data_IF_873822909616
#
_entry.id   IF_873822909616
#
_cell.length_a   1.000
_cell.length_b   1.000
_cell.length_c   1.000
_cell.angle_alpha   90.00
_cell.angle_beta   90.00
_cell.angle_gamma   90.00
#
_symmetry.space_group_name_H-M   'P 1'
#
loop_
_entity.id
_entity.type
_entity.pdbx_description
1 polymer ?
#
# COMPACT_ATOMS: atom_id res chain seq x y z
N UNK A 1 5.78 17.77 4.42
CA UNK A 1 5.31 16.62 4.00
C UNK A 1 5.76 15.41 4.01
N UNK A 2 4.71 14.74 4.32
CA UNK A 2 4.97 12.93 5.05
C UNK A 2 4.19 12.01 3.36
N UNK A 3 5.68 11.50 3.35
CA UNK A 3 5.29 10.85 2.18
C UNK A 3 5.00 9.24 3.10
N UNK A 4 3.94 8.13 2.54
CA UNK A 4 3.71 7.04 2.74
C UNK A 4 3.54 6.34 1.65
N UNK A 5 4.80 5.13 1.44
CA UNK A 5 4.79 4.52 0.66
C UNK A 5 4.06 3.02 1.50
N UNK A 6 3.62 2.04 -0.04
CA UNK A 6 2.75 0.87 0.21
C UNK A 6 2.70 -0.19 -0.43
N UNK A 7 3.46 -0.76 0.23
CA UNK A 7 3.44 -2.23 -0.36
C UNK A 7 2.25 -3.32 0.21
N UNK A 8 1.43 -4.02 -0.37
CA UNK A 8 0.68 -5.38 0.05
C UNK A 8 0.33 -6.72 -0.66
N UNK A 9 -0.41 -7.37 -0.77
CA UNK A 9 -0.53 -8.59 -1.19
C UNK A 9 -1.92 -8.91 -1.33
N UNK A 10 -3.13 -7.30 -1.45
CA UNK A 10 -4.51 -6.76 -1.79
C UNK A 10 -4.94 -7.45 -3.17
N UNK A 11 -4.08 -7.19 -4.21
CA UNK A 11 -4.37 -7.13 -5.27
C UNK A 11 -4.36 -5.48 -5.53
N UNK A 12 -5.31 -5.88 -6.72
CA UNK A 12 -5.96 -4.78 -7.99
C UNK A 12 -7.47 -4.88 -7.92
N UNK A 13 -8.04 -5.92 -7.98
CA UNK A 13 -9.40 -6.20 -8.44
C UNK A 13 -10.59 -6.12 -7.63
N UNK A 14 -10.15 -5.66 -6.14
CA UNK A 14 -11.05 -5.40 -5.51
C UNK A 14 -10.83 -4.07 -4.78
N UNK A 15 -11.86 -3.53 -3.71
CA UNK A 15 -11.78 -2.27 -3.23
C UNK A 15 -10.73 -2.07 -1.71
N UNK A 16 -9.75 -2.52 -1.42
CA UNK A 16 -8.96 -3.27 0.06
C UNK A 16 -8.16 -1.70 -0.41
N UNK A 17 -7.09 -1.51 -1.56
CA UNK A 17 -6.16 -0.32 -1.87
C UNK A 17 -7.11 0.88 -1.57
N UNK A 18 -8.23 1.09 -1.81
CA UNK A 18 -9.02 2.27 -2.02
C UNK A 18 -9.31 2.57 -0.47
N UNK A 19 -10.39 1.71 0.03
CA UNK A 19 -10.67 2.02 1.66
C UNK A 19 -9.55 2.05 2.01
N UNK A 20 -7.74 1.99 2.29
CA UNK A 20 -7.24 1.43 3.05
C UNK A 20 -6.76 3.09 2.98
N UNK A 21 -6.35 3.44 1.51
CA UNK A 21 -6.37 4.93 1.16
C UNK A 21 -7.24 5.95 1.68
N UNK A 22 -8.13 5.69 1.48
CA UNK A 22 -9.24 6.44 2.30
C UNK A 22 -8.83 6.71 3.62
N UNK A 23 -8.90 6.26 4.36
CA UNK A 23 -8.36 6.12 5.82
C UNK A 23 -7.34 6.55 5.99
N UNK A 24 -6.55 6.22 5.41
CA UNK A 24 -5.01 7.07 5.50
C UNK A 24 -5.29 8.55 5.21
N UNK A 25 -6.22 9.18 4.37
CA UNK A 25 -6.25 10.43 3.81
C UNK A 25 -6.97 11.16 4.92
N UNK A 26 -8.07 10.05 5.47
CA UNK A 26 -9.07 10.97 6.69
C UNK A 26 -8.46 11.36 8.04
N UNK A 27 -7.48 10.32 8.47
CA UNK A 27 -6.64 10.36 9.50
C UNK A 27 -5.41 11.39 9.40
N UNK A 28 -5.05 11.66 7.96
CA UNK A 28 -3.43 12.67 7.75
C UNK A 28 -4.13 13.08 6.24
N UNK A 29 -4.80 14.07 6.06
CA UNK A 29 -5.13 14.85 4.82
C UNK A 29 -4.11 15.32 3.86
N UNK A 30 -2.86 15.60 4.61
CA UNK A 30 -1.70 16.48 3.69
C UNK A 30 -0.76 15.26 3.37
N UNK A 31 -1.04 13.93 3.59
CA UNK A 31 -0.19 12.62 3.54
C UNK A 31 -0.02 12.60 2.16
N UNK A 32 1.02 12.58 1.32
CA UNK A 32 1.27 11.72 -0.17
C UNK A 32 1.49 10.33 -0.20
N UNK A 33 0.26 9.77 -0.68
CA UNK A 33 0.53 8.29 -0.91
C UNK A 33 1.36 7.79 -2.48
N UNK A 34 2.29 6.90 -1.80
CA UNK A 34 2.85 6.86 -3.04
C UNK A 34 2.55 4.85 -3.47
N UNK A 35 1.82 4.31 -4.26
CA UNK A 35 1.94 2.38 -4.09
C UNK A 35 3.57 2.20 -4.39
N UNK A 36 3.84 1.45 -3.79
CA UNK A 36 5.21 0.24 -4.35
C UNK A 36 4.31 -0.23 -5.48
N UNK A 37 3.98 -1.97 -4.42
CA UNK A 37 2.88 -2.37 -5.69
C UNK A 37 1.97 -3.07 -4.45
N UNK A 38 1.14 -3.19 -4.92
CA UNK A 38 -0.62 -4.23 -4.27
C UNK A 38 0.15 -5.69 -4.55
N UNK A 39 0.88 -6.46 -5.42
CA UNK A 39 0.62 -7.67 -6.55
C UNK A 39 1.64 -8.66 -5.87
N UNK A 40 2.11 -8.38 -4.67
CA UNK A 40 3.11 -9.65 -3.96
C UNK A 40 1.94 -10.57 -4.21
N UNK A 41 2.45 -11.83 -4.23
CA UNK A 41 2.04 -12.89 -3.73
C UNK A 41 1.63 -12.95 -2.80
N UNK A 42 0.14 -13.43 -2.51
CA UNK A 42 -0.30 -13.96 -1.04
C UNK A 42 0.16 -14.56 -0.14
N UNK A 43 1.27 -13.30 1.10
CA UNK A 43 1.81 -13.96 2.04
C UNK A 43 2.69 -14.19 2.12
N UNK A 44 3.67 -13.90 1.05
CA UNK A 44 5.31 -14.04 0.33
C UNK A 44 5.71 -13.04 0.94
N UNK A 45 6.29 -13.01 2.16
CA UNK A 45 6.93 -12.05 2.97
C UNK A 45 8.20 -11.94 2.38
N UNK A 46 9.24 -12.67 1.47
CA UNK A 46 10.41 -12.99 1.22
C UNK A 46 10.17 -11.92 -0.22
N UNK A 47 9.50 -12.15 -0.94
CA UNK A 47 8.91 -10.97 -1.94
C UNK A 47 8.30 -9.66 -1.83
N UNK A 48 7.75 -9.56 -0.50
CA UNK A 48 7.95 -7.98 -0.40
C UNK A 48 8.69 -7.64 0.65
N UNK A 49 9.71 -8.24 1.21
CA UNK A 49 10.86 -8.00 1.56
C UNK A 49 12.27 -7.35 0.46
N UNK A 50 12.17 -8.39 -0.58
CA UNK A 50 13.02 -8.15 -1.71
C UNK A 50 12.74 -6.86 -2.24
N UNK A 51 11.02 -6.50 -2.34
CA UNK A 51 10.60 -5.42 -2.72
C UNK A 51 10.78 -3.60 -2.23
N UNK A 52 11.10 -3.94 -0.45
CA UNK A 52 11.18 -3.03 0.48
C UNK A 52 12.79 -2.64 0.33
N UNK A 53 13.48 -3.37 -0.27
CA UNK A 53 15.35 -3.07 -0.02
C UNK A 53 15.77 -2.10 -0.82
#
# INVERSE_FOLDING_TARGET
MTIITLTTDFGVDDSYVAVMKGVILAIAPVARIVDITHQIAPQNVHEAAYVLS
#
